data_IF_493808665756
#
_entry.id   IF_493808665756
#
_cell.length_a   1.000
_cell.length_b   1.000
_cell.length_c   1.000
_cell.angle_alpha   90.00
_cell.angle_beta   90.00
_cell.angle_gamma   90.00
#
_symmetry.space_group_name_H-M   'P 1'
#
loop_
_entity.id
_entity.type
_entity.pdbx_description
1 polymer ?
#
# COMPACT_ATOMS: atom_id res chain seq x y z
N UNK A 1 -28.33 -16.44 -19.44
CA UNK A 1 -26.79 -16.15 -19.90
C UNK A 1 -26.85 -14.86 -18.80
N UNK A 2 -25.33 -14.85 -18.38
CA UNK A 2 -24.34 -15.87 -18.37
C UNK A 2 -23.81 -16.03 -16.54
N UNK A 3 -23.72 -17.44 -16.31
CA UNK A 3 -23.04 -17.45 -14.87
C UNK A 3 -21.20 -16.91 -14.68
N UNK A 4 -21.00 -15.64 -13.84
CA UNK A 4 -19.93 -15.85 -13.54
C UNK A 4 -19.22 -16.08 -12.31
N UNK A 5 -19.11 -17.24 -11.99
CA UNK A 5 -18.37 -18.27 -11.35
C UNK A 5 -17.27 -17.66 -11.22
N UNK A 6 -16.37 -16.98 -9.94
CA UNK A 6 -14.62 -17.26 -9.91
C UNK A 6 -14.91 -15.41 -9.88
N UNK A 7 -15.62 -14.57 -9.61
CA UNK A 7 -14.39 -13.22 -8.56
C UNK A 7 -14.12 -13.54 -7.47
N UNK A 8 -14.76 -14.33 -6.13
CA UNK A 8 -15.00 -14.63 -5.00
C UNK A 8 -13.86 -15.07 -4.02
N UNK A 9 -13.16 -15.76 -4.71
CA UNK A 9 -12.06 -16.78 -3.84
C UNK A 9 -10.94 -16.28 -3.44
N UNK A 10 -10.48 -14.93 -3.25
CA UNK A 10 -9.58 -14.65 -2.97
C UNK A 10 -9.68 -13.15 -2.04
N UNK A 11 -11.04 -12.79 -1.73
CA UNK A 11 -10.95 -11.52 -0.58
C UNK A 11 -10.67 -11.66 0.78
N UNK A 12 -10.61 -13.14 1.43
CA UNK A 12 -10.14 -13.15 2.79
C UNK A 12 -9.11 -13.34 3.10
N UNK A 13 -7.55 -12.73 2.37
CA UNK A 13 -6.42 -12.50 3.22
C UNK A 13 -5.50 -11.35 3.15
N UNK A 14 -6.52 -10.34 3.01
CA UNK A 14 -6.03 -9.03 3.04
C UNK A 14 -7.14 -8.33 4.39
N UNK A 15 -5.94 -7.59 5.26
CA UNK A 15 -6.65 -6.48 6.13
C UNK A 15 -7.61 -5.13 5.29
N UNK A 16 -7.26 -4.84 3.92
CA UNK A 16 -7.91 -3.79 2.74
C UNK A 16 -8.90 -4.10 2.55
N UNK A 17 -10.02 -2.68 2.46
CA UNK A 17 -10.95 -2.65 1.47
C UNK A 17 -10.39 -2.63 -0.13
N UNK A 18 -11.87 -3.66 -0.83
CA UNK A 18 -11.79 -3.63 -2.03
C UNK A 18 -11.33 -1.78 -3.05
N UNK A 19 -11.95 -1.16 -2.55
CA UNK A 19 -11.11 0.22 -2.87
C UNK A 19 -9.66 0.56 -2.98
N UNK A 20 -8.92 0.03 -1.72
CA UNK A 20 -7.48 0.13 -1.30
C UNK A 20 -6.70 -0.57 -2.22
N UNK A 21 -7.77 -1.93 -2.19
CA UNK A 21 -6.57 -3.31 -3.03
C UNK A 21 -6.91 -2.78 -4.80
N UNK A 22 -8.00 -1.99 -5.58
CA UNK A 22 -8.13 -1.65 -6.32
C UNK A 22 -7.80 -0.41 -6.90
N UNK A 23 -6.87 0.51 -6.13
CA UNK A 23 -6.41 1.71 -6.58
C UNK A 23 -5.50 1.67 -7.17
N UNK A 24 -5.12 2.64 -8.50
CA UNK A 24 -3.99 2.54 -9.43
C UNK A 24 -3.11 3.50 -8.43
N UNK A 25 -2.05 2.96 -8.58
CA UNK A 25 -0.77 3.75 -8.31
C UNK A 25 0.00 4.94 -9.67
N UNK A 26 0.65 5.64 -9.04
CA UNK A 26 1.33 6.36 -9.72
C UNK A 26 2.28 5.58 -11.17
N UNK A 27 2.49 6.47 -12.06
CA UNK A 27 3.45 5.37 -13.13
C UNK A 27 4.38 5.30 -12.73
N UNK A 28 4.97 6.80 -12.31
CA UNK A 28 6.55 6.84 -11.63
C UNK A 28 6.53 5.66 -10.27
N UNK A 29 5.63 5.62 -9.61
CA UNK A 29 5.66 4.78 -8.00
C UNK A 29 6.71 3.54 -8.69
N UNK A 30 7.29 2.85 -9.49
CA UNK A 30 8.27 1.34 -9.61
C UNK A 30 9.66 1.89 -9.44
N UNK A 31 9.92 3.56 -9.38
CA UNK A 31 10.76 3.71 -8.82
C UNK A 31 10.97 4.36 -7.58
N UNK A 32 10.22 4.21 -6.39
CA UNK A 32 10.23 4.80 -5.10
C UNK A 32 10.98 3.50 -4.37
N UNK A 33 11.71 3.71 -3.77
CA UNK A 33 12.75 3.02 -2.58
C UNK A 33 11.74 3.08 -1.35
N UNK A 34 11.12 2.43 -0.57
CA UNK A 34 10.81 3.16 0.74
C UNK A 34 11.81 2.01 1.45
N UNK A 35 12.10 3.05 2.69
CA UNK A 35 13.11 2.73 4.10
C UNK A 35 11.58 1.69 4.76
N UNK A 36 12.81 0.37 4.90
CA UNK A 36 11.92 -0.72 5.24
C UNK A 36 12.12 -0.97 6.86
N UNK A 37 10.74 -1.01 7.53
CA UNK A 37 10.97 -1.03 9.43
C UNK A 37 11.72 -2.56 9.84
N UNK A 38 12.32 -2.67 10.62
CA UNK A 38 13.12 -3.87 11.36
C UNK A 38 12.28 -4.07 12.55
N UNK A 39 11.79 -3.21 12.73
CA UNK A 39 11.24 -3.34 14.71
C UNK A 39 12.75 -2.76 15.35
N UNK A 40 13.85 -2.08 14.64
CA UNK A 40 14.66 -1.51 15.73
C UNK A 40 15.05 -0.29 15.55
N UNK A 41 14.52 0.94 14.50
CA UNK A 41 14.09 2.17 15.01
C UNK A 41 12.39 2.60 15.38
N UNK A 42 12.51 3.92 15.79
CA UNK A 42 11.20 4.09 16.37
C UNK A 42 10.35 4.26 15.29
N UNK A 43 9.18 3.92 16.15
CA UNK A 43 8.06 3.80 15.04
C UNK A 43 7.74 4.91 14.48
N UNK A 44 7.55 6.60 15.20
CA UNK A 44 7.21 7.36 14.93
C UNK A 44 7.72 7.98 13.56
N UNK A 45 9.11 7.66 14.00
CA UNK A 45 10.41 8.13 13.24
C UNK A 45 10.21 7.14 11.72
N UNK A 46 9.86 6.04 11.71
CA UNK A 46 9.71 5.22 10.37
C UNK A 46 8.05 5.99 9.83
N UNK A 47 7.08 6.05 10.48
CA UNK A 47 5.90 6.54 9.77
C UNK A 47 6.53 8.39 9.11
N UNK A 48 6.68 8.93 9.93
CA UNK A 48 6.93 10.63 9.26
C UNK A 48 7.66 10.31 7.68
N UNK A 49 9.14 9.18 7.75
CA UNK A 49 9.62 8.98 6.83
C UNK A 49 8.78 8.05 5.86
N UNK A 50 7.78 7.20 5.98
CA UNK A 50 7.18 6.89 5.01
C UNK A 50 6.20 7.51 4.34
N UNK A 51 5.51 8.67 5.11
CA UNK A 51 4.54 9.51 4.79
C UNK A 51 5.13 10.31 3.83
N UNK A 52 6.23 10.88 4.44
CA UNK A 52 7.65 11.71 3.50
C UNK A 52 7.71 11.50 2.65
N UNK A 53 8.15 10.31 2.00
CA UNK A 53 8.44 9.49 0.77
C UNK A 53 7.44 9.54 -0.11
N UNK A 54 6.27 8.95 0.32
CA UNK A 54 5.17 8.47 -0.44
C UNK A 54 4.37 9.84 -0.73
N UNK A 55 4.48 11.10 -0.10
CA UNK A 55 4.17 12.39 -0.32
C UNK A 55 5.15 12.98 -1.37
N UNK A 56 5.84 12.50 -1.86
CA UNK A 56 6.47 12.78 -3.06
C UNK A 56 6.18 12.87 -4.79
N UNK A 57 5.18 11.54 -4.43
CA UNK A 57 4.60 11.13 -5.51
C UNK A 57 2.54 11.42 -5.19
N UNK A 58 2.33 11.15 -4.52
CA UNK A 58 0.69 11.49 -4.13
C UNK A 58 0.19 11.75 -2.30
N UNK A 59 -0.73 12.71 -2.34
CA UNK A 59 -1.37 13.07 -0.87
C UNK A 59 -2.61 12.22 -0.59
N UNK A 60 -2.85 11.17 -1.29
CA UNK A 60 -3.56 10.50 -1.24
C UNK A 60 -3.90 9.32 -0.06
N UNK A 61 -4.44 9.42 0.66
CA UNK A 61 -4.19 8.11 2.08
C UNK A 61 -4.66 7.05 1.58
N UNK A 62 -5.18 6.45 0.59
CA UNK A 62 -6.09 5.36 -0.05
C UNK A 62 -4.59 4.43 -0.92
N UNK A 63 -3.65 5.69 -1.31
CA UNK A 63 -2.17 4.81 -1.91
C UNK A 63 -1.05 4.85 -0.87
N UNK A 64 -1.28 5.66 0.22
CA UNK A 64 -0.67 5.63 1.91
C UNK A 64 -1.12 4.30 2.40
N UNK A 65 -2.02 4.16 2.05
CA UNK A 65 -2.26 2.38 3.20
C UNK A 65 -2.15 1.24 2.15
N UNK A 66 -2.18 1.07 0.98
CA UNK A 66 -1.90 0.17 0.26
C UNK A 66 -0.90 -0.07 0.22
N UNK A 67 0.98 0.84 -0.30
CA UNK A 67 1.54 1.09 0.12
C UNK A 67 2.63 0.68 0.94
N UNK A 68 2.23 0.90 2.11
CA UNK A 68 2.53 0.25 3.47
C UNK A 68 2.99 -0.55 3.80
N UNK A 69 2.43 -1.58 3.57
CA UNK A 69 2.79 -3.19 3.98
C UNK A 69 4.54 -3.10 2.56
N UNK A 70 5.13 -2.31 1.78
CA UNK A 70 6.16 -2.45 1.26
C UNK A 70 7.15 -1.86 2.33
N UNK A 71 6.86 -1.44 3.11
CA UNK A 71 7.86 -0.31 4.28
C UNK A 71 7.91 -1.37 5.04
N UNK A 72 7.77 -2.51 5.26
CA UNK A 72 8.13 -3.73 6.18
C UNK A 72 8.91 -4.59 5.67
N UNK A 73 9.99 -5.50 6.73
CA UNK A 73 10.65 -6.09 6.37
C UNK A 73 9.54 -7.50 6.86
#
# INVERSE_FOLDING_TARGET
MTATLDQQKHYGKTPFTQEIISTRLPDNWKNLTLDQYDGTTDLDEHIDTFVTQVNLYTEEDIILCKVFPTSLK
#
